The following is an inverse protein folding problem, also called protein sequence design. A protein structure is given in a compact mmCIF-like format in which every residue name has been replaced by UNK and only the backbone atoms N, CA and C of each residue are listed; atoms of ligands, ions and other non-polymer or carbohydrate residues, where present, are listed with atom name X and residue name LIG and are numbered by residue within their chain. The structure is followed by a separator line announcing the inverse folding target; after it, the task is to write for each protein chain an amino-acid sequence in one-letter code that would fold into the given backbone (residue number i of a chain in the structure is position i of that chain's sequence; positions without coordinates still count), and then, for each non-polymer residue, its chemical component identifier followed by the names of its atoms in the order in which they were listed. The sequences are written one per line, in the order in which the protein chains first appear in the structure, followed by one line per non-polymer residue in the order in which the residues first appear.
data_IF_743551775518
#
_entry.id   IF_743551775518
#
_cell.length_a   1.000
_cell.length_b   1.000
_cell.length_c   1.000
_cell.angle_alpha   90.00
_cell.angle_beta   90.00
_cell.angle_gamma   90.00
#
_symmetry.space_group_name_H-M   'P 1'
#
loop_
_entity.id
_entity.type
_entity.pdbx_description
1 polymer ?
#
# COMPACT_ATOMS: atom_id res chain seq x y z
N UNK A 1 64.77 23.91 36.75
CA UNK A 1 63.63 23.88 36.87
C UNK A 1 63.03 23.53 35.62
N UNK A 2 62.80 22.33 34.95
CA UNK A 2 62.14 22.13 33.99
C UNK A 2 60.61 21.78 34.15
N UNK A 3 59.53 22.93 33.75
CA UNK A 3 58.02 22.44 33.75
C UNK A 3 57.70 21.11 33.63
N UNK A 4 56.84 20.34 34.08
CA UNK A 4 56.43 19.03 33.85
C UNK A 4 55.13 19.57 32.80
N UNK A 5 55.54 18.31 31.90
CA UNK A 5 54.89 17.91 31.07
C UNK A 5 53.16 17.58 30.99
N UNK A 6 52.39 18.59 30.47
CA UNK A 6 50.77 17.57 30.83
C UNK A 6 50.85 16.35 30.30
N UNK A 7 50.65 15.60 31.28
CA UNK A 7 50.28 14.25 31.22
C UNK A 7 48.87 14.28 29.75
N UNK A 8 49.42 13.68 28.39
CA UNK A 8 48.14 13.55 27.87
C UNK A 8 47.32 12.66 28.17
N UNK A 9 46.17 12.66 29.30
CA UNK A 9 45.57 10.80 29.98
C UNK A 9 44.86 11.10 28.57
N UNK A 10 45.20 8.93 27.81
CA UNK A 10 44.14 8.41 27.49
C UNK A 10 43.08 8.11 27.99
N UNK A 11 42.01 9.18 27.11
CA UNK A 11 40.66 8.63 28.43
C UNK A 11 40.25 7.22 27.04
N UNK A 12 40.86 6.46 28.03
CA UNK A 12 40.24 4.82 27.42
C UNK A 12 38.51 4.73 27.46
N UNK A 13 37.53 4.18 27.06
CA UNK A 13 36.37 3.92 27.18
C UNK A 13 35.92 2.97 28.23
N UNK A 14 35.34 3.39 29.10
CA UNK A 14 34.51 2.04 30.08
C UNK A 14 33.90 1.28 29.69
N UNK A 15 34.11 -0.01 30.13
CA UNK A 15 32.88 -1.22 29.71
C UNK A 15 31.60 -0.55 29.40
N UNK A 16 31.46 0.44 30.29
CA UNK A 16 30.09 0.67 30.73
C UNK A 16 29.62 1.27 29.23
N UNK A 17 29.90 2.55 28.62
CA UNK A 17 30.32 3.58 27.59
C UNK A 17 30.36 2.39 26.57
N UNK A 18 30.88 1.47 26.36
CA UNK A 18 30.97 0.36 24.95
C UNK A 18 29.88 -0.37 25.42
N UNK A 19 29.22 -0.56 26.10
CA UNK A 19 27.92 -1.90 26.69
C UNK A 19 26.32 -0.94 25.94
N UNK A 20 26.83 0.75 26.69
CA UNK A 20 25.82 1.26 26.17
C UNK A 20 25.83 1.74 24.31
N UNK A 21 26.85 2.19 23.76
CA UNK A 21 27.18 2.31 22.44
C UNK A 21 26.79 0.80 21.40
N UNK A 22 26.76 -0.11 22.05
CA UNK A 22 26.34 -1.22 21.61
C UNK A 22 24.94 -1.29 21.76
N UNK A 23 24.65 -1.29 22.57
CA UNK A 23 22.99 -1.04 22.68
C UNK A 23 22.46 -0.28 22.33
N UNK A 24 22.68 0.82 21.66
CA UNK A 24 22.01 1.71 21.04
C UNK A 24 22.36 1.41 19.08
N UNK A 25 23.65 0.62 19.36
CA UNK A 25 23.52 0.39 17.78
C UNK A 25 22.52 -0.65 17.36
N UNK A 26 22.51 -1.76 18.42
CA UNK A 26 21.36 -2.84 18.37
C UNK A 26 19.99 -2.16 18.11
N UNK A 27 19.87 -0.73 19.04
CA UNK A 27 18.64 -0.35 18.63
C UNK A 27 18.28 0.45 17.63
N UNK A 28 19.08 1.20 16.99
CA UNK A 28 19.39 1.80 15.59
C UNK A 28 19.05 0.70 14.38
N UNK A 29 20.25 -0.44 14.31
CA UNK A 29 19.76 -1.40 13.35
C UNK A 29 18.74 -2.00 13.52
N UNK A 30 17.89 -2.85 14.60
CA UNK A 30 16.99 -2.91 14.74
C UNK A 30 15.25 -2.01 13.70
N UNK A 31 15.47 -1.31 14.31
CA UNK A 31 14.34 0.38 14.02
C UNK A 31 14.90 0.82 12.36
N UNK A 32 16.11 0.57 11.80
CA UNK A 32 16.16 0.55 10.27
C UNK A 32 16.00 -0.10 9.62
N UNK A 33 15.80 -1.48 9.97
CA UNK A 33 15.73 -3.11 9.41
C UNK A 33 14.24 -2.83 9.54
N UNK A 34 13.64 -2.54 10.32
CA UNK A 34 12.21 -3.04 10.54
C UNK A 34 11.70 -1.57 9.38
N UNK A 35 11.59 -0.57 9.66
CA UNK A 35 11.56 0.98 8.56
C UNK A 35 11.88 0.38 7.11
N UNK A 36 12.64 -0.07 6.62
CA UNK A 36 13.02 -0.73 5.54
C UNK A 36 12.06 -1.95 4.97
N UNK A 37 11.70 -2.55 6.03
CA UNK A 37 10.96 -4.05 5.54
C UNK A 37 9.79 -3.17 5.62
N UNK A 38 9.10 -2.59 6.42
CA UNK A 38 8.19 -1.96 6.09
C UNK A 38 7.73 -1.05 4.74
N UNK A 39 8.72 -0.39 4.31
CA UNK A 39 8.85 0.77 3.04
C UNK A 39 8.53 -0.26 2.42
N UNK A 40 9.24 -1.37 1.82
CA UNK A 40 9.13 -2.15 0.84
C UNK A 40 8.18 -2.88 0.85
N UNK A 41 7.35 -2.94 1.93
CA UNK A 41 5.96 -3.49 1.82
C UNK A 41 5.08 -2.70 1.64
N UNK A 42 4.76 -1.71 1.91
CA UNK A 42 4.37 -0.13 1.61
C UNK A 42 4.38 0.00 -0.18
N UNK A 43 5.82 0.12 -0.61
CA UNK A 43 5.49 0.23 -1.68
C UNK A 43 5.06 -0.81 -3.16
N UNK A 44 5.31 -1.98 -2.68
CA UNK A 44 4.37 -3.52 -3.34
C UNK A 44 2.83 -3.25 -2.93
N UNK A 45 2.31 -3.03 -1.83
CA UNK A 45 0.94 -2.64 -1.87
C UNK A 45 0.62 -1.29 -3.08
N UNK A 46 1.14 -0.09 -2.72
CA UNK A 46 0.97 1.22 -3.37
C UNK A 46 0.91 0.70 -5.44
N UNK A 47 1.95 -0.21 -5.35
CA UNK A 47 2.25 -0.31 -7.04
C UNK A 47 1.40 -1.32 -7.51
N UNK A 48 0.68 -2.15 -6.78
CA UNK A 48 0.07 -3.06 -6.99
C UNK A 48 -1.95 -1.89 -6.86
N UNK A 49 -1.84 -1.73 -6.29
CA UNK A 49 -3.27 -0.61 -5.56
C UNK A 49 -3.23 0.52 -7.33
N UNK A 50 -2.24 0.99 -7.89
CA UNK A 50 -1.79 1.43 -8.92
C UNK A 50 -2.37 0.95 -9.98
N UNK A 51 -1.93 -0.39 -10.18
CA UNK A 51 -2.40 -1.07 -11.38
C UNK A 51 -3.80 -1.38 -11.16
N UNK A 52 -4.41 -1.71 -9.72
CA UNK A 52 -5.56 -2.44 -9.68
C UNK A 52 -6.61 -1.10 -10.20
N UNK A 53 -6.00 0.35 -9.64
CA UNK A 53 -6.86 1.28 -10.08
C UNK A 53 -6.72 2.00 -11.88
N UNK A 54 -5.59 1.76 -12.42
CA UNK A 54 -5.48 1.57 -14.04
C UNK A 54 -6.39 0.73 -14.25
N UNK A 55 -6.52 -0.44 -14.25
CA UNK A 55 -7.07 -2.12 -14.61
C UNK A 55 -8.57 -1.24 -14.81
N UNK A 56 -8.91 -0.84 -12.94
CA UNK A 56 -10.25 -0.40 -13.13
C UNK A 56 -11.13 0.64 -14.32
N UNK A 57 -9.99 1.29 -13.87
CA UNK A 57 -10.68 2.78 -15.03
C UNK A 57 -10.63 2.21 -16.70
N UNK A 58 -9.56 1.11 -17.22
CA UNK A 58 -9.64 0.40 -18.57
C UNK A 58 -11.07 -0.03 -18.63
N UNK A 59 -11.11 -1.35 -17.50
CA UNK A 59 -12.42 -1.93 -17.61
C UNK A 59 -13.77 -0.78 -17.98
N UNK A 60 -13.44 0.35 -17.21
CA UNK A 60 -14.76 0.76 -16.71
C UNK A 60 -15.19 1.67 -18.10
N UNK A 61 -13.91 1.87 -18.99
CA UNK A 61 -14.35 2.41 -20.56
C UNK A 61 -14.19 1.75 -21.45
N UNK A 62 -13.81 0.36 -21.28
CA UNK A 62 -14.52 -0.63 -21.99
C UNK A 62 -15.60 -1.35 -22.11
N UNK A 63 -16.20 -1.14 -20.71
CA UNK A 63 -17.74 -1.55 -20.66
C UNK A 63 -18.51 -0.49 -20.63
N UNK A 64 -18.16 0.76 -21.12
CA UNK A 64 -19.14 1.90 -21.49
C UNK A 64 -19.06 1.94 -23.47
N UNK A 65 -17.90 1.48 -23.38
CA UNK A 65 -17.95 1.03 -25.25
C UNK A 65 -18.91 0.13 -25.86
N UNK A 66 -18.52 -1.02 -25.18
CA UNK A 66 -19.82 -2.37 -25.50
C UNK A 66 -20.31 -2.27 -24.02
N UNK A 67 -21.78 -2.10 -23.84
CA UNK A 67 -22.09 -2.23 -22.05
C UNK A 67 -22.86 -3.81 -22.11
N UNK A 68 -22.86 -4.59 -23.36
CA UNK A 68 -23.56 -5.62 -23.84
C UNK A 68 -22.58 -6.96 -23.01
N UNK A 69 -21.15 -6.48 -23.35
CA UNK A 69 -20.07 -7.34 -23.10
C UNK A 69 -19.86 -7.00 -21.63
N UNK A 70 -19.65 -8.01 -21.00
CA UNK A 70 -18.78 -8.53 -19.55
C UNK A 70 -17.50 -8.38 -19.62
N UNK A 71 -16.98 -7.71 -18.80
CA UNK A 71 -15.59 -7.20 -18.50
C UNK A 71 -14.60 -8.13 -18.64
N UNK A 72 -13.52 -8.54 -18.89
CA UNK A 72 -12.49 -9.73 -19.48
C UNK A 72 -11.48 -9.34 -18.00
N UNK A 73 -11.61 -10.26 -17.87
CA UNK A 73 -10.48 -10.31 -16.76
C UNK A 73 -9.13 -10.73 -16.98
N UNK A 74 -8.02 -9.40 -16.94
CA UNK A 74 -6.40 -9.81 -17.10
C UNK A 74 -5.96 -10.83 -16.69
N UNK A 75 -5.20 -11.44 -17.36
CA UNK A 75 -4.29 -12.69 -16.46
C UNK A 75 -3.49 -12.17 -14.86
N UNK A 76 -3.66 -13.01 -13.80
CA UNK A 76 -3.64 -12.68 -13.12
C UNK A 76 -4.83 -11.99 -11.92
N UNK A 77 -5.56 -11.72 -12.46
CA UNK A 77 -7.04 -10.91 -11.92
C UNK A 77 -7.91 -11.32 -12.02
N UNK A 78 -8.87 -11.09 -10.85
CA UNK A 78 -10.29 -11.32 -11.03
C UNK A 78 -11.27 -10.01 -11.29
N UNK A 79 -11.93 -10.47 -12.00
CA UNK A 79 -12.93 -9.18 -12.37
C UNK A 79 -14.04 -9.70 -11.75
N UNK A 80 -14.94 -8.79 -10.83
CA UNK A 80 -16.36 -8.97 -10.82
C UNK A 80 -17.23 -7.77 -11.00
N UNK A 81 -18.21 -8.24 -11.64
CA UNK A 81 -19.38 -7.17 -12.16
C UNK A 81 -20.57 -7.28 -11.52
N UNK A 82 -21.27 -6.54 -10.56
CA UNK A 82 -22.39 -7.03 -10.22
C UNK A 82 -23.19 -5.54 -10.39
N UNK A 83 -24.59 -5.72 -9.98
CA UNK A 83 -25.69 -4.72 -9.87
C UNK A 83 -25.97 -4.38 -8.22
N UNK A 84 -26.51 -3.57 -8.36
CA UNK A 84 -26.69 -3.15 -6.69
C UNK A 84 -27.66 -1.70 -6.81
N UNK A 85 -29.24 -2.43 -6.60
CA UNK A 85 -30.34 -0.75 -6.87
C UNK A 85 -29.69 -0.49 -5.14
N UNK A 86 -29.66 1.00 -5.51
CA UNK A 86 -29.71 2.10 -4.49
C UNK A 86 -30.83 2.92 -4.35
N UNK A 87 -31.70 3.26 -3.23
CA UNK A 87 -32.50 4.04 -2.93
C UNK A 87 -31.90 5.34 -2.25
N UNK A 88 -32.25 6.28 -3.41
CA UNK A 88 -31.87 7.57 -3.41
C UNK A 88 -32.63 8.20 -2.33
N UNK A 89 -32.19 9.65 -1.59
CA UNK A 89 -33.09 10.10 -0.62
C UNK A 89 -34.72 11.04 -1.26
N UNK A 90 -34.05 11.02 -2.91
CA UNK A 90 -35.43 11.50 -3.43
C UNK A 90 -36.40 10.58 -3.68
N UNK A 91 -36.40 9.14 -3.14
CA UNK A 91 -37.25 7.71 -3.12
C UNK A 91 -37.24 7.32 -4.96
N UNK A 92 -36.11 7.76 -5.57
CA UNK A 92 -35.86 7.22 -7.03
C UNK A 92 -35.01 5.81 -6.66
N UNK A 93 -35.00 4.68 -7.54
CA UNK A 93 -34.50 3.20 -7.19
C UNK A 93 -33.02 3.54 -8.56
N UNK A 94 -32.41 4.10 -8.54
CA UNK A 94 -30.65 3.99 -9.53
C UNK A 94 -30.07 2.61 -9.33
N UNK A 95 -30.01 1.75 -10.13
CA UNK A 95 -28.66 1.22 -10.29
C UNK A 95 -27.37 1.16 -10.49
N UNK A 96 -26.52 1.10 -9.35
CA UNK A 96 -24.99 1.30 -9.77
C UNK A 96 -24.33 -0.25 -9.92
N UNK A 97 -23.75 0.15 -11.06
CA UNK A 97 -22.74 -1.19 -11.41
C UNK A 97 -21.32 -0.80 -10.52
N UNK A 98 -20.96 -2.02 -9.82
CA UNK A 98 -20.10 -1.97 -9.15
C UNK A 98 -19.30 -3.70 -10.23
N UNK A 99 -17.68 -2.64 -10.25
CA UNK A 99 -16.86 -3.26 -10.86
C UNK A 99 -15.80 -3.45 -9.57
N UNK A 100 -15.81 -4.20 -9.34
CA UNK A 100 -14.87 -4.70 -8.46
C UNK A 100 -13.69 -5.98 -9.10
N UNK A 101 -12.07 -5.44 -8.78
CA UNK A 101 -10.64 -5.84 -9.07
C UNK A 101 -10.00 -6.62 -7.86
N UNK A 102 -9.40 -7.87 -8.09
CA UNK A 102 -8.73 -8.48 -7.31
C UNK A 102 -7.76 -9.14 -7.69
N UNK A 103 -6.42 -8.81 -7.25
CA UNK A 103 -5.05 -10.16 -7.52
C UNK A 103 -6.13 -11.37 -7.59
N UNK A 104 -5.46 -12.84 -8.19
CA UNK A 104 -6.04 -14.23 -8.37
C UNK A 104 -5.59 -14.55 -7.47
N UNK A 105 -6.23 -15.67 -6.47
CA UNK A 105 -5.18 -16.18 -5.25
C UNK A 105 -5.27 -15.45 -4.01
N UNK A 106 -5.73 -14.03 -3.74
CA UNK A 106 -5.32 -13.60 -2.52
C UNK A 106 -6.90 -13.70 -2.00
N UNK A 107 -7.00 -13.35 -0.90
CA UNK A 107 -8.12 -13.07 0.19
C UNK A 107 -7.95 -11.55 0.67
N UNK A 108 -7.55 -10.56 -0.48
CA UNK A 108 -7.93 -9.21 -0.20
C UNK A 108 -9.01 -8.53 -0.44
N UNK A 109 -9.59 -7.67 0.03
CA UNK A 109 -9.93 -6.33 -0.19
C UNK A 109 -10.33 -6.22 -1.14
N UNK A 110 -11.70 -6.40 -2.28
CA UNK A 110 -11.43 -6.13 -4.11
C UNK A 110 -11.43 -4.39 -3.78
N UNK A 111 -10.75 -4.02 -4.90
CA UNK A 111 -10.89 -2.28 -5.43
C UNK A 111 -11.95 -2.43 -6.21
N UNK A 112 -13.17 -1.65 -5.53
CA UNK A 112 -14.35 -1.22 -6.06
C UNK A 112 -14.63 0.09 -6.58
N UNK A 113 -15.14 -0.15 -7.73
CA UNK A 113 -15.77 1.24 -8.31
C UNK A 113 -17.38 1.36 -8.23
N UNK A 114 -18.15 1.86 -7.61
CA UNK A 114 -19.37 2.15 -7.74
C UNK A 114 -19.70 3.28 -8.98
N UNK A 115 -20.11 2.81 -9.87
CA UNK A 115 -20.66 3.37 -10.60
C UNK A 115 -22.00 3.81 -10.89
N UNK A 116 -22.83 5.08 -10.52
CA UNK A 116 -24.20 5.25 -10.87
C UNK A 116 -24.54 5.18 -11.99
N UNK A 117 -25.78 4.30 -12.73
CA UNK A 117 -25.83 4.40 -13.97
C UNK A 117 -27.02 5.60 -14.22
N UNK A 118 -26.33 6.46 -14.70
CA UNK A 118 -26.87 7.91 -15.54
C UNK A 118 -27.03 7.51 -17.01
N UNK A 119 -28.14 6.84 -17.40
CA UNK A 119 -28.94 6.69 -18.21
C UNK A 119 -29.56 7.85 -18.62
N UNK A 120 -29.54 8.76 -20.10
CA UNK A 120 -30.28 9.73 -20.07
C UNK A 120 -31.43 9.74 -20.41
#
# INVERSE_FOLDING_TARGET
MSPGQPICMNHGFTLIEVLASLGLCVLLATATASAVAFASRAERAAAREGEAAFLLQTLYAAQRLRPDDLPVAPRGWRVEHGTSIVKLSDETLREWHLLSVRPDGQERPPLTLCILDDAP
#
